data_IF_555661268079
#
_entry.id   IF_555661268079
#
_cell.length_a   1.000
_cell.length_b   1.000
_cell.length_c   1.000
_cell.angle_alpha   90.00
_cell.angle_beta   90.00
_cell.angle_gamma   90.00
#
_symmetry.space_group_name_H-M   'P 1'
#
loop_
_entity.id
_entity.type
_entity.pdbx_description
1 polymer ?
#
# COMPACT_ATOMS: atom_id res chain seq x y z
N UNK A 1 -49.14 4.99 40.91
CA UNK A 1 -48.11 4.43 42.02
C UNK A 1 -47.65 3.22 41.09
N UNK A 2 -46.38 2.82 40.55
CA UNK A 2 -45.66 1.90 40.14
C UNK A 2 -45.12 2.05 41.30
N UNK A 3 -44.51 0.08 41.45
CA UNK A 3 -43.33 -0.24 42.54
C UNK A 3 -42.06 0.28 41.64
N UNK A 4 -41.30 0.46 42.77
CA UNK A 4 -39.42 0.38 42.31
C UNK A 4 -39.06 -0.64 41.84
N UNK A 5 -38.00 -0.96 41.11
CA UNK A 5 -36.91 -2.24 40.95
C UNK A 5 -36.16 -2.42 42.05
N UNK A 6 -35.39 -3.67 42.55
CA UNK A 6 -35.01 -4.00 43.69
C UNK A 6 -33.55 -3.31 43.23
N UNK A 7 -32.36 -2.77 44.09
CA UNK A 7 -31.05 -2.71 44.04
C UNK A 7 -30.60 -3.85 43.94
N UNK A 8 -29.01 -3.83 43.31
CA UNK A 8 -28.54 -5.02 43.14
C UNK A 8 -27.16 -4.84 43.74
N UNK A 9 -26.62 -5.18 44.60
CA UNK A 9 -25.64 -5.23 45.46
C UNK A 9 -24.45 -5.70 44.54
N UNK A 10 -23.05 -4.97 44.89
CA UNK A 10 -22.01 -5.65 43.69
C UNK A 10 -21.02 -6.31 44.73
N UNK A 11 -21.08 -7.64 43.94
CA UNK A 11 -20.16 -8.80 44.66
C UNK A 11 -18.59 -8.60 44.35
N UNK A 12 -17.80 -8.08 45.70
CA UNK A 12 -16.74 -8.13 45.29
C UNK A 12 -15.75 -9.43 45.30
N UNK A 13 -15.29 -9.34 44.13
CA UNK A 13 -14.05 -10.33 43.91
C UNK A 13 -13.14 -10.50 43.92
N UNK A 14 -12.13 -10.91 44.96
CA UNK A 14 -10.60 -10.90 46.09
C UNK A 14 -9.67 -11.32 44.39
N UNK A 15 -8.97 -9.95 44.66
CA UNK A 15 -7.98 -9.73 43.78
C UNK A 15 -6.29 -11.01 44.47
N UNK A 16 -6.26 -11.69 43.92
CA UNK A 16 -4.91 -12.59 43.49
C UNK A 16 -3.46 -11.79 43.48
N UNK A 17 -3.02 -11.42 44.60
CA UNK A 17 -1.53 -10.92 44.64
C UNK A 17 -0.18 -11.60 43.85
N UNK A 18 0.45 -10.55 43.33
CA UNK A 18 1.28 -11.11 42.34
C UNK A 18 3.11 -11.60 43.51
N UNK A 19 2.29 -12.38 44.50
CA UNK A 19 3.44 -12.80 45.21
C UNK A 19 3.31 -14.31 45.27
N UNK A 20 2.48 -15.21 44.56
CA UNK A 20 2.22 -16.50 44.61
C UNK A 20 2.56 -17.39 42.91
N UNK A 21 3.10 -16.68 42.65
CA UNK A 21 3.63 -17.33 41.19
C UNK A 21 5.48 -17.65 41.02
N UNK A 22 5.73 -17.86 42.48
CA UNK A 22 7.11 -18.59 42.39
C UNK A 22 7.47 -19.15 42.75
N UNK A 23 6.65 -20.39 42.98
CA UNK A 23 7.04 -21.06 44.09
C UNK A 23 6.75 -22.71 42.81
N UNK A 24 6.89 -23.06 41.98
CA UNK A 24 6.69 -24.38 41.23
C UNK A 24 7.43 -24.59 40.15
N UNK A 25 8.87 -24.58 40.29
CA UNK A 25 9.93 -25.00 39.34
C UNK A 25 10.74 -25.31 40.20
N UNK A 26 11.26 -26.66 40.51
CA UNK A 26 11.76 -27.83 40.82
C UNK A 26 11.90 -28.98 41.15
N UNK A 27 11.91 -29.50 40.18
CA UNK A 27 12.03 -31.03 40.28
C UNK A 27 11.66 -31.77 39.29
N UNK A 28 12.59 -32.18 37.97
CA UNK A 28 12.77 -32.95 37.02
C UNK A 28 14.33 -33.12 36.53
N UNK A 29 15.35 -33.22 37.48
CA UNK A 29 16.90 -33.87 37.03
C UNK A 29 16.46 -35.14 36.78
N UNK A 30 16.95 -35.68 35.54
CA UNK A 30 17.75 -36.95 35.60
C UNK A 30 17.42 -37.29 34.59
N UNK A 31 19.36 -37.60 34.43
CA UNK A 31 20.03 -38.77 32.96
C UNK A 31 19.83 -38.61 32.02
N UNK A 32 20.87 -38.49 31.47
CA UNK A 32 21.18 -38.76 29.68
C UNK A 32 22.32 -38.00 29.71
N UNK A 33 23.83 -38.28 30.08
CA UNK A 33 24.91 -37.51 29.74
C UNK A 33 25.69 -38.88 28.49
N UNK A 34 26.43 -38.07 27.48
CA UNK A 34 27.32 -38.48 27.53
C UNK A 34 27.75 -38.79 25.80
N UNK A 35 27.92 -38.43 24.76
CA UNK A 35 28.83 -38.85 24.13
C UNK A 35 29.22 -37.58 22.78
N UNK A 36 30.29 -36.87 23.64
CA UNK A 36 30.39 -35.85 22.87
C UNK A 36 31.98 -36.30 22.71
N UNK A 37 32.68 -36.39 21.72
CA UNK A 37 34.19 -36.08 21.41
C UNK A 37 34.89 -35.52 19.76
N UNK A 38 34.61 -34.54 19.88
CA UNK A 38 35.89 -34.00 18.60
C UNK A 38 35.55 -33.39 17.22
N UNK A 39 35.91 -32.86 17.26
CA UNK A 39 36.10 -31.97 15.67
C UNK A 39 35.87 -30.64 15.47
N UNK A 40 37.05 -30.01 15.95
CA UNK A 40 36.72 -28.68 15.70
C UNK A 40 37.93 -27.89 14.66
N UNK A 41 36.70 -27.80 13.24
CA UNK A 41 37.64 -27.38 12.23
C UNK A 41 36.63 -26.04 11.53
N UNK A 42 36.57 -24.72 12.08
CA UNK A 42 35.81 -23.80 11.92
C UNK A 42 35.21 -23.97 10.12
N UNK A 43 34.26 -23.82 9.82
CA UNK A 43 33.44 -23.20 8.62
C UNK A 43 32.10 -23.41 8.90
N UNK A 44 31.58 -22.48 10.10
CA UNK A 44 29.75 -22.70 10.00
C UNK A 44 29.41 -22.15 8.76
N UNK A 45 28.90 -23.13 7.77
CA UNK A 45 28.05 -23.44 6.65
C UNK A 45 26.98 -23.16 7.09
N UNK A 46 26.33 -22.07 7.03
CA UNK A 46 24.50 -22.35 6.97
C UNK A 46 23.87 -23.10 6.74
N UNK A 47 23.61 -24.47 7.48
CA UNK A 47 23.20 -25.49 7.00
C UNK A 47 21.51 -24.69 6.70
N UNK A 48 21.16 -24.63 5.26
CA UNK A 48 20.21 -24.71 4.63
C UNK A 48 19.06 -25.16 5.21
N UNK A 49 17.88 -24.82 5.31
CA UNK A 49 16.66 -25.29 6.23
C UNK A 49 16.10 -26.28 4.99
N UNK A 50 16.05 -27.73 5.16
CA UNK A 50 16.04 -28.62 4.20
C UNK A 50 14.42 -29.08 4.74
N UNK A 51 13.70 -28.53 3.61
CA UNK A 51 11.98 -29.00 3.63
C UNK A 51 11.66 -30.81 3.36
N UNK A 52 10.47 -31.33 3.32
CA UNK A 52 10.05 -32.43 2.92
C UNK A 52 11.12 -32.54 1.52
N UNK A 53 11.38 -34.06 1.09
CA UNK A 53 12.03 -34.35 0.20
C UNK A 53 13.54 -33.93 -0.09
N UNK A 54 14.05 -33.44 0.68
CA UNK A 54 15.25 -32.42 1.12
C UNK A 54 15.24 -31.52 0.23
N UNK A 55 14.16 -30.74 -0.54
CA UNK A 55 14.25 -29.77 -1.08
C UNK A 55 14.65 -28.34 -0.20
N UNK A 56 15.02 -27.23 -0.48
CA UNK A 56 15.10 -26.19 0.00
C UNK A 56 13.59 -25.85 0.94
N UNK A 57 13.57 -25.05 1.90
CA UNK A 57 12.54 -24.56 2.63
C UNK A 57 12.86 -22.95 2.53
N UNK A 58 11.21 -22.28 2.15
CA UNK A 58 11.31 -21.07 2.07
C UNK A 58 10.12 -20.28 2.90
N UNK A 59 10.31 -19.38 3.42
CA UNK A 59 9.17 -18.82 4.43
C UNK A 59 8.54 -17.36 3.11
N UNK A 60 7.54 -17.37 2.84
CA UNK A 60 7.14 -16.35 2.12
C UNK A 60 5.85 -16.04 2.64
N UNK A 61 5.45 -14.35 3.12
CA UNK A 61 5.24 -13.71 3.81
C UNK A 61 4.17 -12.38 3.07
N UNK A 62 3.09 -12.52 3.16
CA UNK A 62 1.97 -11.90 2.44
C UNK A 62 1.02 -11.19 3.18
N UNK A 63 0.69 -9.60 3.19
CA UNK A 63 -0.36 -9.23 3.84
C UNK A 63 -1.61 -9.65 3.48
N UNK A 64 -2.49 -9.51 4.13
CA UNK A 64 -4.29 -9.24 3.57
C UNK A 64 -4.48 -8.84 2.65
N UNK A 65 -4.94 -9.76 1.28
CA UNK A 65 -5.41 -8.21 0.29
C UNK A 65 -7.04 -8.99 0.80
N UNK A 66 -7.68 -7.51 0.56
CA UNK A 66 -9.47 -7.46 0.30
C UNK A 66 -10.01 -8.05 -0.66
N UNK A 67 -9.67 -8.87 -1.43
CA UNK A 67 -10.15 -9.75 -2.29
C UNK A 67 -10.55 -11.31 -1.79
N UNK A 68 -11.25 -11.53 -2.19
CA UNK A 68 -11.79 -13.12 -2.14
C UNK A 68 -10.86 -14.03 -2.93
N UNK A 69 -10.28 -15.18 -1.99
CA UNK A 69 -9.57 -16.10 -3.01
C UNK A 69 -8.28 -15.53 -2.88
N UNK A 70 -7.42 -14.85 -2.67
CA UNK A 70 -6.37 -14.14 -2.63
C UNK A 70 -4.94 -15.19 -1.78
N UNK A 71 -5.63 -15.61 -0.84
CA UNK A 71 -4.77 -16.10 -0.04
C UNK A 71 -4.94 -17.86 -0.29
N UNK A 72 -5.30 -17.94 -0.87
CA UNK A 72 -5.53 -19.57 -1.56
C UNK A 72 -4.98 -19.72 -2.90
N UNK A 73 -5.05 -18.53 -3.87
CA UNK A 73 -4.09 -18.11 -4.47
C UNK A 73 -2.39 -18.50 -4.35
N UNK A 74 -2.31 -17.39 -3.57
CA UNK A 74 -0.81 -17.58 -3.57
C UNK A 74 -0.46 -18.92 -2.86
N UNK A 75 -1.00 -19.52 -2.01
CA UNK A 75 -0.69 -20.69 -1.41
C UNK A 75 -0.60 -21.60 -2.42
N UNK A 76 -1.89 -21.84 -3.25
CA UNK A 76 -1.43 -22.56 -4.85
C UNK A 76 -0.57 -22.37 -5.56
N UNK A 77 -0.07 -21.35 -5.79
CA UNK A 77 1.53 -20.78 -6.70
C UNK A 77 2.55 -20.90 -6.14
N UNK A 78 2.21 -21.06 -4.41
CA UNK A 78 3.47 -21.69 -3.78
C UNK A 78 3.58 -23.09 -3.61
N UNK A 79 2.78 -24.29 -3.75
CA UNK A 79 2.60 -25.49 -3.57
C UNK A 79 2.94 -26.11 -5.54
N UNK A 80 2.71 -25.18 -6.11
CA UNK A 80 2.95 -25.58 -7.20
C UNK A 80 4.72 -25.39 -7.78
N UNK A 81 5.41 -24.48 -6.85
CA UNK A 81 6.94 -24.18 -7.41
C UNK A 81 7.62 -25.77 -7.30
N UNK A 82 8.29 -26.37 -7.94
CA UNK A 82 8.65 -27.64 -7.95
C UNK A 82 9.85 -27.75 -7.37
N UNK A 83 11.01 -26.67 -6.72
CA UNK A 83 12.17 -26.49 -6.67
C UNK A 83 12.55 -26.19 -4.99
N UNK A 84 11.09 -26.07 -4.57
CA UNK A 84 11.09 -26.08 -3.19
C UNK A 84 9.53 -26.07 -2.58
N UNK A 85 10.23 -26.09 -1.58
CA UNK A 85 8.87 -25.99 -0.17
C UNK A 85 8.85 -24.62 0.54
N UNK A 86 7.75 -24.39 -0.44
CA UNK A 86 7.43 -23.23 -0.03
C UNK A 86 6.06 -22.67 1.55
N UNK A 87 6.55 -22.10 2.08
CA UNK A 87 5.39 -21.70 3.19
C UNK A 87 4.87 -20.79 3.09
N UNK A 88 3.55 -20.27 3.01
CA UNK A 88 3.02 -19.23 2.88
C UNK A 88 2.96 -18.70 4.42
N UNK A 89 3.08 -17.39 5.05
CA UNK A 89 2.18 -16.85 5.78
C UNK A 89 1.58 -15.60 5.80
N UNK A 90 0.39 -15.75 6.32
CA UNK A 90 -0.54 -14.58 5.47
C UNK A 90 -1.09 -13.63 6.85
N UNK A 91 -1.12 -12.42 6.66
CA UNK A 91 -1.06 -11.62 7.53
C UNK A 91 -2.67 -10.69 7.46
N UNK A 92 -3.15 -11.53 8.20
CA UNK A 92 -4.48 -10.60 8.63
C UNK A 92 -4.63 -9.09 8.75
N UNK A 93 -3.31 -8.07 9.29
CA UNK A 93 -3.11 -6.70 9.54
C UNK A 93 -1.42 -6.88 10.52
N UNK A 94 -1.26 -5.08 10.44
CA UNK A 94 0.10 -5.37 11.51
C UNK A 94 1.36 -5.53 10.24
N UNK A 95 0.96 -6.18 9.00
CA UNK A 95 1.87 -6.23 7.66
C UNK A 95 3.33 -6.26 8.13
N UNK A 96 3.23 -4.69 7.65
CA UNK A 96 4.59 -3.38 7.61
C UNK A 96 5.59 -3.75 8.52
N UNK A 97 4.68 -3.50 9.73
CA UNK A 97 5.27 -3.24 11.28
C UNK A 97 5.72 -4.97 11.39
N UNK A 98 5.27 -5.63 11.17
CA UNK A 98 5.88 -6.97 11.59
C UNK A 98 6.95 -7.48 10.44
N UNK A 99 6.85 -7.08 8.93
CA UNK A 99 7.79 -7.81 8.46
C UNK A 99 9.01 -6.60 8.97
N UNK A 100 9.62 -5.29 8.97
CA UNK A 100 10.28 -4.30 9.17
C UNK A 100 11.10 -4.76 10.59
N UNK A 101 9.99 -5.78 11.07
CA UNK A 101 10.98 -5.91 12.57
C UNK A 101 11.60 -7.34 12.52
N UNK A 102 10.56 -8.16 11.71
CA UNK A 102 11.72 -9.74 11.27
C UNK A 102 12.66 -9.75 10.87
N UNK A 103 12.35 -8.69 9.48
CA UNK A 103 13.88 -8.73 8.46
C UNK A 103 15.26 -8.07 9.50
N UNK A 104 15.26 -7.81 10.42
CA UNK A 104 16.48 -7.92 11.35
C UNK A 104 16.66 -8.86 12.21
N UNK A 105 15.80 -9.62 12.27
CA UNK A 105 15.57 -11.29 13.36
C UNK A 105 16.28 -12.41 11.99
N UNK A 106 16.73 -13.22 12.52
CA UNK A 106 17.08 -14.90 11.76
C UNK A 106 15.68 -15.62 11.73
N UNK A 107 14.22 -15.05 12.51
CA UNK A 107 13.26 -15.53 12.09
C UNK A 107 12.20 -15.01 11.48
N UNK A 108 12.71 -14.19 10.11
CA UNK A 108 11.75 -13.35 9.56
C UNK A 108 12.02 -13.93 8.30
N UNK A 109 10.97 -13.63 7.33
CA UNK A 109 10.51 -14.31 5.63
C UNK A 109 11.71 -14.28 5.21
N UNK A 110 11.78 -15.24 4.25
CA UNK A 110 12.57 -15.80 3.23
C UNK A 110 13.03 -14.60 1.40
N UNK A 111 11.18 -14.90 1.86
CA UNK A 111 10.51 -13.84 0.77
C UNK A 111 9.53 -13.33 1.26
N UNK A 112 9.73 -12.15 0.88
CA UNK A 112 8.22 -11.26 1.55
C UNK A 112 7.82 -10.05 0.24
N UNK A 113 6.80 -9.39 0.31
CA UNK A 113 6.01 -8.24 -0.13
C UNK A 113 6.26 -6.32 0.87
N UNK A 114 6.19 -5.77 -0.41
CA UNK A 114 6.48 -4.39 0.17
C UNK A 114 5.29 -3.70 -0.81
N UNK A 115 4.38 -3.13 -0.39
CA UNK A 115 3.80 -1.67 -0.87
C UNK A 115 5.14 -0.76 -1.74
N UNK A 116 5.12 -0.73 -2.80
CA UNK A 116 5.89 0.07 -3.83
C UNK A 116 7.06 -0.41 -3.56
N UNK A 117 7.45 -1.60 -3.64
CA UNK A 117 8.70 -2.20 -3.30
C UNK A 117 9.81 -1.73 -1.88
N UNK A 118 10.76 -1.95 -1.59
CA UNK A 118 11.66 -1.93 -0.30
C UNK A 118 11.57 -0.21 0.02
N UNK A 119 12.19 0.37 1.41
CA UNK A 119 12.15 1.05 1.43
C UNK A 119 13.83 1.75 1.51
N UNK A 120 14.42 2.93 1.34
CA UNK A 120 15.41 3.01 1.17
C UNK A 120 16.31 2.75 2.46
N UNK A 121 16.20 2.55 3.47
CA UNK A 121 15.98 2.25 4.40
C UNK A 121 16.85 0.70 4.92
N UNK A 122 15.81 0.13 4.51
CA UNK A 122 16.06 -1.47 4.10
C UNK A 122 16.83 -1.73 2.73
N UNK A 123 16.90 -1.20 1.86
CA UNK A 123 18.34 -1.20 1.00
C UNK A 123 19.71 -0.75 1.96
N UNK A 124 19.39 0.28 2.01
CA UNK A 124 21.17 0.78 2.41
C UNK A 124 21.31 -0.40 4.32
N UNK A 125 20.46 -0.63 4.70
CA UNK A 125 20.79 -1.17 6.24
C UNK A 125 20.37 -2.59 5.76
N UNK A 126 20.77 -2.89 4.57
CA UNK A 126 21.20 -4.41 3.91
C UNK A 126 20.11 -5.49 4.44
N UNK A 127 19.02 -5.49 4.46
CA UNK A 127 18.00 -6.09 4.83
C UNK A 127 17.10 -6.93 3.43
N UNK A 128 17.91 -6.45 2.24
CA UNK A 128 16.99 -6.99 0.91
C UNK A 128 18.08 -7.17 -0.01
N UNK A 129 17.83 -8.45 -0.54
CA UNK A 129 19.07 -8.70 -1.42
C UNK A 129 19.18 -7.83 -2.71
N UNK A 130 20.49 -8.05 -3.78
CA UNK A 130 20.39 -7.60 -4.84
C UNK A 130 19.64 -8.30 -5.93
N UNK A 131 18.76 -7.90 -7.06
CA UNK A 131 18.05 -8.81 -7.76
C UNK A 131 18.38 -8.56 -9.26
N UNK A 132 19.29 -7.56 -9.20
CA UNK A 132 20.11 -7.27 -10.63
C UNK A 132 20.07 -8.48 -11.65
N UNK A 133 19.54 -8.03 -12.93
CA UNK A 133 19.53 -9.28 -13.77
C UNK A 133 18.51 -10.72 -14.01
N UNK A 134 17.70 -10.73 -12.28
CA UNK A 134 16.96 -11.51 -12.48
C UNK A 134 15.19 -11.36 -13.37
N UNK A 135 15.38 -10.15 -13.91
CA UNK A 135 14.32 -10.07 -15.25
C UNK A 135 14.61 -10.65 -16.51
N UNK A 136 15.93 -10.58 -16.42
CA UNK A 136 16.70 -10.86 -17.82
C UNK A 136 15.77 -10.97 -19.20
N UNK A 137 15.19 -11.29 -19.84
CA UNK A 137 15.03 -10.57 -21.19
C UNK A 137 13.65 -9.81 -21.31
N UNK A 138 13.05 -10.42 -19.92
CA UNK A 138 11.53 -9.52 -19.86
C UNK A 138 11.90 -8.55 -19.10
N UNK A 139 12.86 -7.71 -18.70
CA UNK A 139 12.99 -6.44 -18.49
C UNK A 139 12.50 -4.92 -19.19
N UNK A 140 12.57 -5.34 -20.52
CA UNK A 140 11.99 -4.31 -21.52
C UNK A 140 10.40 -4.47 -21.44
N UNK A 141 9.86 -5.38 -20.91
CA UNK A 141 8.34 -5.88 -20.47
C UNK A 141 7.50 -5.33 -19.38
N UNK A 142 8.43 -4.99 -18.54
CA UNK A 142 7.96 -4.47 -17.42
C UNK A 142 7.43 -2.98 -17.35
N UNK A 143 6.45 -2.64 -16.32
CA UNK A 143 5.96 -0.76 -16.50
C UNK A 143 7.51 -0.15 -16.65
N UNK A 144 7.78 0.90 -16.71
CA UNK A 144 9.05 1.52 -16.40
C UNK A 144 9.56 2.44 -14.63
N UNK A 145 8.34 3.20 -14.32
CA UNK A 145 8.18 3.29 -13.69
C UNK A 145 7.64 2.14 -11.93
N UNK A 146 7.52 1.01 -12.42
CA UNK A 146 7.46 0.74 -11.50
C UNK A 146 9.16 -0.20 -11.33
N UNK A 147 9.84 -0.35 -12.11
CA UNK A 147 11.32 -0.45 -12.58
C UNK A 147 11.56 0.59 -11.75
N UNK A 148 11.71 1.59 -11.73
CA UNK A 148 12.81 2.93 -11.70
C UNK A 148 12.32 2.74 -9.92
N UNK A 149 11.07 2.51 -9.45
CA UNK A 149 10.49 2.77 -8.00
C UNK A 149 11.24 2.16 -7.21
N UNK A 150 11.36 0.41 -7.59
CA UNK A 150 12.44 -0.65 -7.23
C UNK A 150 13.77 -0.82 -7.57
N UNK A 151 14.77 0.58 -8.13
CA UNK A 151 15.89 0.39 -8.23
C UNK A 151 16.56 1.69 -7.49
N UNK A 152 18.03 1.62 -7.17
CA UNK A 152 18.70 2.23 -6.10
C UNK A 152 20.01 1.83 -6.42
N UNK A 153 20.40 3.03 -7.54
CA UNK A 153 22.34 3.19 -7.70
C UNK A 153 22.09 2.15 -8.85
N UNK A 154 21.28 1.88 -9.82
CA UNK A 154 21.10 0.82 -11.00
C UNK A 154 21.34 -0.79 -10.62
N UNK A 155 20.65 -0.61 -9.25
CA UNK A 155 20.46 -2.19 -8.43
C UNK A 155 18.48 -2.18 -8.34
N UNK A 156 18.46 -3.53 -8.51
CA UNK A 156 16.81 -3.90 -8.40
C UNK A 156 16.96 -4.65 -7.34
N UNK A 157 15.97 -4.15 -6.13
CA UNK A 157 15.66 -4.80 -4.98
C UNK A 157 14.59 -5.26 -4.68
N UNK A 158 13.55 -5.30 -6.10
CA UNK A 158 12.02 -6.21 -6.05
C UNK A 158 11.57 -6.51 -7.27
N UNK A 159 10.98 -7.50 -7.02
CA UNK A 159 10.11 -7.60 -8.81
C UNK A 159 9.02 -7.12 -8.41
N UNK A 160 8.17 -6.18 -9.19
CA UNK A 160 6.44 -6.29 -9.44
C UNK A 160 5.76 -7.04 -9.48
N UNK A 161 4.85 -7.21 -8.95
CA UNK A 161 3.77 -8.26 -9.24
C UNK A 161 2.39 -7.83 -9.87
N UNK A 162 1.94 -6.71 -9.43
CA UNK A 162 1.02 -5.64 -10.11
C UNK A 162 1.18 -4.32 -9.70
N UNK A 163 0.11 -3.70 -10.57
CA UNK A 163 0.32 -2.02 -10.62
C UNK A 163 -1.32 -1.86 -9.90
N UNK A 164 -1.16 -1.21 -9.04
CA UNK A 164 -2.68 -0.92 -8.73
C UNK A 164 -2.26 0.48 -8.90
N UNK A 165 -3.95 1.34 -8.69
CA UNK A 165 -3.91 2.73 -8.81
C UNK A 165 -4.97 3.38 -7.85
N UNK A 166 -4.92 4.40 -7.31
CA UNK A 166 -6.07 5.25 -6.64
C UNK A 166 -6.48 6.12 -7.72
N UNK A 167 -8.03 6.03 -7.67
CA UNK A 167 -8.51 6.96 -8.69
C UNK A 167 -9.78 7.75 -7.75
N UNK A 168 -10.97 8.72 -8.48
CA UNK A 168 -11.85 8.90 -8.51
C UNK A 168 -13.10 8.23 -9.11
N UNK A 169 -13.99 7.26 -8.30
CA UNK A 169 -15.01 6.74 -8.79
C UNK A 169 -16.35 8.05 -9.18
N UNK A 170 -17.01 7.87 -9.37
CA UNK A 170 -18.19 8.63 -9.53
C UNK A 170 -19.43 8.06 -9.97
N UNK A 171 -20.74 8.57 -9.77
CA UNK A 171 -22.15 7.84 -10.36
C UNK A 171 -22.72 8.92 -11.65
N UNK A 172 -22.73 8.11 -12.83
CA UNK A 172 -23.12 8.69 -13.97
C UNK A 172 -24.69 9.46 -13.87
N UNK A 173 -25.50 8.98 -12.95
CA UNK A 173 -26.88 9.11 -12.85
C UNK A 173 -27.07 10.45 -12.26
N UNK A 174 -26.51 10.04 -10.89
CA UNK A 174 -26.33 11.62 -9.87
C UNK A 174 -25.86 12.73 -10.50
N UNK A 175 -24.56 13.14 -11.44
CA UNK A 175 -24.15 13.81 -12.01
C UNK A 175 -24.80 14.65 -12.81
N UNK A 176 -25.38 13.58 -14.27
CA UNK A 176 -26.42 13.87 -15.00
C UNK A 176 -27.80 14.31 -14.24
N UNK A 177 -28.47 13.83 -13.73
CA UNK A 177 -29.94 14.53 -13.32
C UNK A 177 -29.33 15.89 -12.13
N UNK A 178 -28.32 16.10 -11.54
CA UNK A 178 -27.77 17.27 -10.94
C UNK A 178 -26.99 18.50 -12.35
N UNK A 179 -26.83 18.14 -13.69
CA UNK A 179 -26.38 18.92 -14.66
C UNK A 179 -25.09 19.17 -14.22
N UNK A 180 -24.18 18.26 -13.43
CA UNK A 180 -22.93 18.16 -13.39
C UNK A 180 -21.71 18.16 -14.32
N UNK A 181 -21.12 18.60 -14.82
CA UNK A 181 -19.81 18.16 -15.77
C UNK A 181 -18.99 17.32 -14.96
N UNK A 182 -18.25 16.84 -16.01
CA UNK A 182 -16.99 16.17 -15.15
C UNK A 182 -16.42 17.23 -14.44
N UNK A 183 -15.56 17.34 -13.58
CA UNK A 183 -14.74 18.24 -13.21
C UNK A 183 -13.39 17.79 -13.97
N UNK A 184 -12.65 19.26 -13.92
CA UNK A 184 -11.69 19.23 -15.01
C UNK A 184 -10.23 20.01 -13.98
N UNK A 185 -10.91 20.54 -13.04
CA UNK A 185 -10.24 21.60 -11.91
C UNK A 185 -10.52 21.20 -10.55
N UNK A 186 -9.66 21.31 -9.62
CA UNK A 186 -10.05 21.17 -7.94
C UNK A 186 -11.33 22.04 -7.85
N UNK A 187 -11.84 23.58 -8.11
CA UNK A 187 -12.49 24.43 -8.20
C UNK A 187 -13.60 23.69 -8.57
N UNK A 188 -13.75 23.34 -9.71
CA UNK A 188 -14.67 22.53 -10.54
C UNK A 188 -15.40 21.19 -9.75
N UNK A 189 -14.12 20.70 -8.79
CA UNK A 189 -14.59 19.17 -8.08
C UNK A 189 -15.25 19.76 -7.09
N UNK A 190 -14.57 21.15 -6.13
CA UNK A 190 -15.87 21.59 -5.18
C UNK A 190 -16.75 21.59 -5.34
N UNK A 191 -17.45 22.24 -6.54
CA UNK A 191 -18.54 22.87 -7.13
C UNK A 191 -19.03 22.06 -7.53
N UNK A 192 -18.81 20.33 -7.88
CA UNK A 192 -19.36 19.24 -7.98
C UNK A 192 -20.33 18.58 -7.20
N UNK A 193 -19.15 18.52 -5.94
CA UNK A 193 -19.33 18.01 -4.90
C UNK A 193 -20.61 18.95 -3.82
N UNK A 194 -20.21 20.32 -4.14
CA UNK A 194 -21.30 20.68 -3.40
C UNK A 194 -22.62 20.73 -3.93
N UNK A 195 -23.07 20.61 -5.28
CA UNK A 195 -23.51 20.43 -5.77
C UNK A 195 -24.18 19.39 -6.20
N UNK A 196 -23.79 18.28 -5.67
CA UNK A 196 -24.27 16.79 -5.28
C UNK A 196 -24.47 16.38 -4.06
N UNK A 197 -24.55 17.39 -3.07
CA UNK A 197 -24.42 17.43 -1.68
C UNK A 197 -25.71 17.23 -1.78
N UNK A 198 -26.47 16.58 -0.48
CA UNK A 198 -28.34 16.38 -0.45
C UNK A 198 -28.04 16.34 1.25
N UNK A 199 -29.24 16.10 1.78
CA UNK A 199 -29.79 15.67 3.50
C UNK A 199 -29.05 13.85 3.67
N UNK A 200 -29.03 13.55 2.42
CA UNK A 200 -28.81 11.72 2.21
C UNK A 200 -27.14 11.32 1.85
N UNK A 201 -26.86 12.33 0.72
CA UNK A 201 -25.86 12.16 -0.12
C UNK A 201 -24.27 13.20 -0.17
N UNK A 202 -23.55 12.86 0.79
CA UNK A 202 -22.16 13.48 0.45
C UNK A 202 -21.73 13.67 -1.20
N UNK A 203 -21.38 15.00 -1.53
CA UNK A 203 -20.77 14.59 -2.64
C UNK A 203 -19.89 13.91 -3.03
N UNK A 204 -18.33 14.29 -1.99
CA UNK A 204 -17.54 13.40 -2.44
C UNK A 204 -17.10 12.85 -0.59
N UNK A 205 -16.21 11.85 -0.88
CA UNK A 205 -15.54 10.94 -0.09
C UNK A 205 -14.39 10.49 -0.30
N UNK A 206 -13.47 10.41 0.60
CA UNK A 206 -11.78 10.58 0.46
C UNK A 206 -11.42 9.95 1.70
N UNK A 207 -12.16 9.37 2.69
CA UNK A 207 -11.49 8.74 3.66
C UNK A 207 -12.20 9.36 5.16
N UNK A 208 -12.04 8.46 6.13
CA UNK A 208 -12.49 9.47 7.31
C UNK A 208 -11.92 10.81 7.93
N UNK A 209 -10.11 10.40 7.16
CA UNK A 209 -9.30 12.12 7.94
C UNK A 209 -9.90 12.96 6.98
N UNK A 210 -10.67 12.59 6.00
CA UNK A 210 -10.77 14.30 5.11
C UNK A 210 -9.94 14.11 4.13
N UNK A 211 -8.84 13.01 4.02
CA UNK A 211 -8.23 12.91 2.38
C UNK A 211 -6.70 12.80 2.76
N UNK A 212 -6.27 13.20 3.88
CA UNK A 212 -5.23 13.37 4.42
C UNK A 212 -4.22 12.59 4.46
N UNK A 213 -4.42 11.53 4.19
CA UNK A 213 -3.78 10.10 4.00
C UNK A 213 -3.92 9.53 2.74
N UNK A 214 -4.53 10.27 1.32
CA UNK A 214 -4.17 9.77 0.27
C UNK A 214 -4.37 11.11 -0.88
N UNK A 215 -4.70 12.27 -0.23
CA UNK A 215 -5.31 13.04 -1.42
C UNK A 215 -3.44 14.40 -1.57
N UNK A 216 -2.71 14.07 -0.54
CA UNK A 216 -1.93 14.93 0.03
C UNK A 216 -0.74 14.93 -1.47
N UNK A 217 -0.76 13.80 -2.19
CA UNK A 217 0.30 13.96 -3.75
C UNK A 217 -0.47 14.54 -4.80
N UNK A 218 -1.70 13.72 -4.79
CA UNK A 218 -2.74 14.31 -5.63
C UNK A 218 -2.77 16.12 -5.64
N UNK A 219 -2.71 16.15 -4.67
CA UNK A 219 -2.85 18.08 -4.51
C UNK A 219 -1.46 18.27 -5.03
N UNK A 220 -0.46 18.23 -5.16
CA UNK A 220 0.87 19.12 -5.12
C UNK A 220 0.87 18.57 -6.77
N UNK A 221 0.61 17.49 -7.41
CA UNK A 221 0.64 17.06 -8.85
C UNK A 221 -0.39 18.24 -9.57
N UNK A 222 -1.39 18.24 -8.70
CA UNK A 222 -2.51 19.22 -9.38
C UNK A 222 -1.93 20.25 -9.31
N UNK A 223 -0.86 21.20 -8.43
CA UNK A 223 -0.43 22.48 -8.43
C UNK A 223 1.14 22.20 -9.54
N UNK A 224 1.09 21.19 -10.45
CA UNK A 224 2.44 21.12 -11.08
C UNK A 224 3.69 21.09 -9.92
N UNK A 225 3.60 20.79 -9.01
CA UNK A 225 4.47 19.96 -8.13
C UNK A 225 5.06 18.66 -7.58
N UNK A 226 5.99 18.30 -7.00
CA UNK A 226 5.87 16.47 -6.46
C UNK A 226 7.13 16.83 -4.67
N UNK A 227 6.56 16.04 -4.14
CA UNK A 227 7.05 15.35 -2.82
C UNK A 227 8.64 15.68 -2.63
N UNK A 228 9.26 15.78 -4.06
CA UNK A 228 10.81 15.97 -4.54
C UNK A 228 10.98 16.78 -5.45
N UNK A 229 12.18 17.43 -5.79
CA UNK A 229 12.48 17.91 -7.06
C UNK A 229 12.54 16.93 -7.94
N UNK A 230 12.96 16.82 -9.20
CA UNK A 230 13.22 16.06 -10.39
C UNK A 230 14.15 15.13 -10.10
N UNK A 231 15.45 15.58 -9.56
CA UNK A 231 16.84 14.78 -9.21
C UNK A 231 16.31 14.01 -7.86
N UNK A 232 15.23 14.34 -7.79
CA UNK A 232 15.19 13.49 -5.81
C UNK A 232 16.31 14.01 -5.08
N UNK A 233 16.57 15.29 -5.32
CA UNK A 233 17.63 15.62 -4.13
C UNK A 233 17.62 16.62 -3.06
N UNK A 234 16.59 17.13 -3.63
CA UNK A 234 15.66 18.44 -2.84
C UNK A 234 14.48 18.03 -2.41
N UNK A 235 13.82 18.56 -1.05
CA UNK A 235 11.62 19.17 -1.27
C UNK A 235 11.58 19.67 -2.86
N UNK A 236 10.55 19.26 -2.49
CA UNK A 236 9.96 19.36 -4.19
C UNK A 236 8.40 20.54 -4.28
N UNK A 237 8.16 20.63 -2.73
CA UNK A 237 6.58 21.86 -3.10
C UNK A 237 6.96 23.04 -2.34
N UNK A 238 7.72 23.73 -2.25
CA UNK A 238 7.96 24.88 -1.77
C UNK A 238 6.96 26.36 -2.40
N UNK A 239 6.28 26.91 -1.78
CA UNK A 239 5.51 28.11 -2.65
C UNK A 239 4.22 28.09 -2.65
N UNK A 240 3.43 28.96 -3.29
CA UNK A 240 2.40 29.61 -3.94
C UNK A 240 1.55 28.52 -4.27
N UNK A 241 2.12 27.30 -5.13
CA UNK A 241 1.08 26.29 -5.52
C UNK A 241 1.29 24.94 -4.33
N UNK A 242 1.64 25.02 -3.37
CA UNK A 242 1.63 23.53 -2.48
C UNK A 242 0.56 24.42 -1.48
N UNK A 243 0.77 25.78 -1.07
CA UNK A 243 0.36 26.45 -0.45
C UNK A 243 -1.59 26.61 -0.66
N UNK A 244 -1.54 26.75 -1.80
CA UNK A 244 -2.93 26.67 -2.53
C UNK A 244 -3.64 25.39 -2.41
N UNK A 245 -3.11 24.67 -2.50
CA UNK A 245 -3.56 22.95 -2.83
C UNK A 245 -3.81 22.40 -1.35
N UNK A 246 -3.40 22.66 -0.16
CA UNK A 246 -3.73 22.50 1.00
C UNK A 246 -4.79 23.25 1.75
N UNK A 247 -5.00 24.86 1.15
CA UNK A 247 -5.94 25.24 1.49
C UNK A 247 -6.98 24.76 0.98
N UNK A 248 -6.89 24.19 -0.34
CA UNK A 248 -8.09 23.83 -1.05
C UNK A 248 -8.67 22.69 -0.52
N UNK A 249 -7.70 21.68 0.11
CA UNK A 249 -8.23 20.52 0.86
C UNK A 249 -8.73 20.69 1.93
N UNK A 250 -8.28 21.76 2.68
CA UNK A 250 -8.94 22.12 3.83
C UNK A 250 -10.42 22.79 3.92
N UNK A 251 -10.60 23.39 2.37
CA UNK A 251 -11.69 23.82 2.39
C UNK A 251 -13.06 22.65 1.73
N UNK A 252 -12.45 21.78 1.04
CA UNK A 252 -12.89 20.70 0.72
C UNK A 252 -13.24 20.17 2.34
N UNK A 253 -12.52 19.65 3.42
CA UNK A 253 -12.94 19.39 4.49
C UNK A 253 -13.79 20.16 5.73
N UNK A 254 -13.95 21.24 5.62
CA UNK A 254 -14.57 22.04 6.02
C UNK A 254 -16.27 22.51 5.37
N UNK A 255 -16.06 21.98 4.07
CA UNK A 255 -17.49 22.57 3.31
C UNK A 255 -18.86 21.86 3.70
N UNK A 256 -18.65 20.69 4.34
CA UNK A 256 -19.96 19.94 4.84
C UNK A 256 -20.15 19.35 3.37
N UNK A 257 -19.68 19.08 2.73
CA UNK A 257 -19.86 18.43 0.98
C UNK A 257 -18.88 16.66 1.34
N UNK A 258 -17.82 17.00 2.01
CA UNK A 258 -16.90 16.00 2.11
C UNK A 258 -18.15 14.96 3.35
N UNK A 259 -18.06 13.18 3.02
CA UNK A 259 -18.76 11.95 4.18
C UNK A 259 -17.17 12.15 5.41
N UNK A 260 -17.66 12.51 6.17
CA UNK A 260 -16.67 12.22 7.09
C UNK A 260 -17.34 10.94 8.20
N UNK A 261 -16.93 10.20 9.10
CA UNK A 261 -17.22 9.10 9.30
C UNK A 261 -18.30 7.77 9.14
N UNK A 262 -17.72 7.80 7.48
CA UNK A 262 -18.33 6.56 7.00
C UNK A 262 -18.00 5.51 7.94
N UNK A 263 -18.87 3.91 7.62
CA UNK A 263 -18.39 2.85 8.67
C UNK A 263 -16.97 2.27 7.86
N UNK A 264 -16.66 2.38 7.27
CA UNK A 264 -15.00 1.94 6.16
C UNK A 264 -14.78 3.04 5.87
N UNK A 265 -13.19 2.98 5.25
CA UNK A 265 -12.15 3.96 5.43
C UNK A 265 -12.20 4.13 3.49
N UNK A 266 -11.35 5.11 2.75
CA UNK A 266 -11.17 5.33 1.50
C UNK A 266 -11.16 3.86 0.71
N UNK A 267 -10.21 2.78 0.80
CA UNK A 267 -9.92 1.88 0.27
C UNK A 267 -11.28 0.63 0.10
N UNK A 268 -12.29 0.87 0.97
CA UNK A 268 -13.41 0.07 0.45
C UNK A 268 -14.44 1.13 0.02
N UNK A 269 -15.37 0.37 -0.56
CA UNK A 269 -16.54 0.97 -1.32
C UNK A 269 -17.63 1.28 -0.88
N UNK A 270 -17.69 0.83 0.22
CA UNK A 270 -18.92 0.88 0.90
C UNK A 270 -19.75 2.03 1.41
N UNK A 271 -19.08 3.63 1.73
CA UNK A 271 -19.76 4.64 1.52
C UNK A 271 -20.39 4.96 0.52
N UNK A 272 -20.02 4.36 -0.79
CA UNK A 272 -20.35 4.93 -2.60
C UNK A 272 -21.47 4.02 -3.36
N UNK A 273 -20.90 2.45 -2.79
CA UNK A 273 -21.93 1.28 -2.99
C UNK A 273 -23.48 1.33 -2.04
N UNK A 274 -23.16 2.17 -0.60
CA UNK A 274 -24.38 1.95 0.10
C UNK A 274 -25.10 3.77 -0.34
N UNK A 275 -24.39 4.12 -1.28
CA UNK A 275 -25.35 5.68 -1.91
C UNK A 275 -24.96 6.78 -0.41
N UNK A 276 -23.83 6.68 0.08
CA UNK A 276 -23.46 7.90 1.12
C UNK A 276 -23.11 8.83 0.39
N UNK A 277 -22.14 8.80 -0.80
CA UNK A 277 -21.65 9.93 -1.43
C UNK A 277 -21.34 9.48 -3.24
N UNK A 278 -21.52 10.37 -3.81
CA UNK A 278 -21.64 10.72 -5.03
C UNK A 278 -20.50 10.23 -5.82
N UNK A 279 -19.43 10.47 -4.86
CA UNK A 279 -18.08 10.00 -5.70
C UNK A 279 -17.18 9.71 -4.30
N UNK A 280 -16.29 8.89 -4.89
CA UNK A 280 -15.32 8.59 -3.86
C UNK A 280 -13.92 8.42 -4.18
N UNK A 281 -13.09 8.74 -3.64
CA UNK A 281 -12.12 8.11 -3.98
C UNK A 281 -11.55 6.80 -3.64
N UNK A 282 -11.04 6.05 -4.49
CA UNK A 282 -10.68 4.73 -3.55
C UNK A 282 -9.68 4.51 -4.99
N UNK A 283 -9.64 2.96 -4.80
CA UNK A 283 -8.62 1.81 -5.68
C UNK A 283 -9.22 0.74 -6.97
N UNK A 284 -8.71 0.68 -7.63
CA UNK A 284 -8.80 0.02 -9.22
C UNK A 284 -9.55 -0.99 -8.41
N UNK A 285 -9.08 -1.82 -7.39
CA UNK A 285 -9.47 -3.37 -6.52
C UNK A 285 -10.98 -3.25 -6.40
N UNK A 286 -11.73 -1.96 -6.05
CA UNK A 286 -12.80 -1.79 -5.79
C UNK A 286 -13.77 -1.90 -6.99
N UNK A 287 -13.64 -2.00 -8.16
CA UNK A 287 -14.64 -1.63 -9.37
C UNK A 287 -15.25 -2.61 -9.45
N UNK A 288 -15.05 -3.89 -9.32
CA UNK A 288 -15.90 -5.11 -9.37
C UNK A 288 -17.31 -5.16 -7.79
N UNK A 289 -16.77 -4.66 -7.20
CA UNK A 289 -17.95 -4.24 -5.88
C UNK A 289 -19.01 -3.43 -6.42
N UNK A 290 -18.41 -2.09 -6.77
CA UNK A 290 -19.09 -0.79 -8.00
C UNK A 290 -19.45 -1.26 -8.63
N UNK A 291 -19.17 -2.18 -9.71
CA UNK A 291 -19.93 -2.63 -10.66
C UNK A 291 -21.67 -3.63 -10.53
N UNK A 292 -21.17 -4.42 -9.68
CA UNK A 292 -22.09 -5.27 -9.13
C UNK A 292 -23.03 -4.61 -8.37
N UNK A 293 -23.01 -3.25 -7.39
CA UNK A 293 -23.73 -2.35 -7.00
C UNK A 293 -24.57 -1.68 -7.75
N UNK A 294 -23.85 -1.17 -8.68
CA UNK A 294 -24.40 -0.14 -9.68
C UNK A 294 -24.12 -0.36 -11.34
N UNK A 295 -24.65 -1.46 -11.60
CA UNK A 295 -24.05 -1.78 -13.66
C UNK A 295 -24.20 -0.70 -14.09
N UNK A 296 -23.30 -0.58 -15.00
CA UNK A 296 -22.68 0.63 -15.85
C UNK A 296 -23.00 1.81 -15.32
N UNK A 297 -23.64 2.14 -14.17
CA UNK A 297 -24.42 3.09 -13.68
C UNK A 297 -22.97 4.02 -12.90
N UNK A 298 -21.27 3.71 -13.30
CA UNK A 298 -20.43 4.30 -12.76
C UNK A 298 -19.41 5.10 -13.81
N UNK A 299 -18.20 6.22 -13.81
CA UNK A 299 -17.04 5.53 -13.87
C UNK A 299 -16.19 6.36 -13.29
N UNK A 300 -15.06 6.62 -13.91
CA UNK A 300 -13.55 6.74 -13.02
C UNK A 300 -12.86 8.21 -13.40
N UNK A 301 -12.03 9.07 -12.72
CA UNK A 301 -11.34 9.90 -13.47
C UNK A 301 -10.21 9.93 -12.79
N UNK A 302 -9.41 10.71 -13.28
CA UNK A 302 -8.20 11.12 -12.56
C UNK A 302 -8.38 12.66 -10.93
N UNK A 303 -7.52 12.60 -9.93
CA UNK A 303 -7.74 13.66 -9.40
C UNK A 303 -7.48 14.75 -10.51
N UNK A 304 -8.40 15.70 -10.79
CA UNK A 304 -8.42 17.11 -11.40
C UNK A 304 -6.80 18.54 -10.80
N UNK A 305 -6.68 18.94 -11.76
CA UNK A 305 -5.96 19.87 -11.88
C UNK A 305 -6.13 21.35 -10.69
N UNK A 306 -5.16 22.12 -10.26
CA UNK A 306 -5.50 23.32 -9.84
C UNK A 306 -5.28 24.39 -11.19
N UNK A 307 -4.61 23.99 -12.28
CA UNK A 307 -4.10 24.98 -13.45
C UNK A 307 -3.26 25.27 -13.23
N UNK A 308 -2.72 26.18 -14.39
CA UNK A 308 -1.44 26.28 -14.57
C UNK A 308 -0.57 24.97 -14.97
N UNK A 309 0.73 25.14 -14.59
CA UNK A 309 1.32 23.80 -14.67
C UNK A 309 1.24 22.87 -14.20
N UNK A 310 -0.36 22.37 -13.46
CA UNK A 310 -0.82 21.29 -12.86
C UNK A 310 -1.49 20.36 -14.22
N UNK A 311 -1.07 18.99 -13.35
CA UNK A 311 -1.99 18.00 -14.16
C UNK A 311 -2.48 17.15 -13.69
N UNK A 312 -3.91 16.50 -14.35
CA UNK A 312 -5.07 15.31 -13.89
C UNK A 312 -3.86 14.41 -13.43
N UNK A 313 -3.90 14.25 -11.96
CA UNK A 313 -2.97 12.62 -11.65
C UNK A 313 -3.83 11.45 -11.19
N UNK A 314 -3.32 10.24 -11.44
CA UNK A 314 -3.95 9.20 -10.19
C UNK A 314 -2.81 8.50 -9.67
N UNK A 315 -2.32 8.25 -8.48
CA UNK A 315 -1.40 7.81 -7.73
C UNK A 315 -1.07 6.10 -8.40
N UNK A 316 0.16 5.67 -8.76
CA UNK A 316 0.40 4.39 -9.61
C UNK A 316 1.23 3.74 -8.32
N UNK A 317 1.07 2.94 -7.72
CA UNK A 317 1.85 1.69 -6.75
C UNK A 317 1.94 0.07 -7.49
N UNK A 318 2.15 -0.70 -6.95
CA UNK A 318 2.91 -2.23 -6.94
C UNK A 318 3.47 -2.73 -5.72
N UNK A 319 2.78 -3.75 -5.53
CA UNK A 319 3.10 -4.58 -4.44
C UNK A 319 4.89 -5.38 -5.44
N UNK A 320 5.76 -5.06 -4.36
CA UNK A 320 6.77 -6.08 -5.10
C UNK A 320 7.50 -7.09 -4.13
N UNK A 321 7.98 -8.00 -4.98
CA UNK A 321 8.55 -9.21 -4.42
C UNK A 321 9.97 -9.16 -3.60
N UNK A 322 10.14 -9.20 -2.91
CA UNK A 322 11.58 -8.78 -2.49
C UNK A 322 12.12 -9.85 -1.70
N UNK A 323 13.66 -10.65 -1.67
CA UNK A 323 14.17 -11.40 -0.90
C UNK A 323 15.03 -10.44 -0.21
N UNK A 324 14.88 -11.49 1.31
CA UNK A 324 15.86 -10.83 2.82
C UNK A 324 17.43 -11.20 2.32
N UNK A 325 17.75 -10.46 3.20
CA UNK A 325 19.54 -11.13 3.31
C UNK A 325 19.34 -11.82 4.12
N UNK A 326 18.71 -11.93 4.90
CA UNK A 326 18.44 -13.32 6.22
C UNK A 326 18.13 -14.59 5.34
N UNK A 327 17.78 -14.48 4.00
CA UNK A 327 16.98 -15.89 3.76
C UNK A 327 17.86 -17.21 3.98
N UNK A 328 17.60 -18.16 4.04
CA UNK A 328 18.38 -19.19 4.64
C UNK A 328 19.19 -19.75 3.51
N UNK A 329 18.31 -20.06 2.18
CA UNK A 329 18.55 -20.25 1.25
C UNK A 329 18.36 -19.09 0.10
N UNK A 330 19.19 -17.89 0.37
CA UNK A 330 19.39 -16.58 -0.63
C UNK A 330 19.03 -17.05 -2.47
N UNK A 331 19.61 -18.29 -2.40
CA UNK A 331 19.49 -18.57 -4.43
C UNK A 331 18.18 -19.14 -4.77
N UNK A 332 17.78 -20.46 -3.90
CA UNK A 332 16.33 -20.66 -4.21
C UNK A 332 15.31 -19.69 -3.73
N UNK A 333 15.58 -18.90 -3.01
CA UNK A 333 14.47 -17.82 -2.35
C UNK A 333 14.23 -16.80 -3.82
N UNK A 334 15.41 -16.34 -4.62
CA UNK A 334 15.80 -15.80 -5.63
C UNK A 334 15.09 -16.78 -6.97
N UNK A 335 15.36 -17.98 -7.06
CA UNK A 335 14.65 -18.79 -7.84
C UNK A 335 13.44 -18.64 -7.78
N UNK A 336 12.37 -19.12 -6.77
CA UNK A 336 11.51 -18.60 -6.39
C UNK A 336 10.54 -17.37 -7.12
N UNK A 337 11.35 -16.16 -6.93
CA UNK A 337 10.62 -14.72 -7.43
C UNK A 337 10.60 -14.86 -8.67
N UNK A 338 11.67 -15.02 -9.30
CA UNK A 338 11.90 -15.46 -10.76
C UNK A 338 10.29 -15.92 -11.38
N UNK A 339 10.83 -17.63 -11.07
CA UNK A 339 9.98 -18.25 -11.15
C UNK A 339 8.67 -17.39 -11.35
N UNK A 340 8.15 -17.33 -9.94
CA UNK A 340 6.53 -16.61 -9.91
C UNK A 340 6.03 -15.54 -10.93
N UNK A 341 7.26 -14.42 -10.34
CA UNK A 341 7.18 -13.25 -10.96
C UNK A 341 7.73 -12.59 -12.36
N UNK A 342 8.79 -13.51 -12.75
CA UNK A 342 9.24 -13.43 -14.45
C UNK A 342 8.93 -14.37 -14.65
N UNK A 343 9.10 -15.58 -14.86
CA UNK A 343 8.53 -17.01 -16.12
C UNK A 343 6.76 -17.20 -16.15
N UNK A 344 6.21 -17.23 -15.03
CA UNK A 344 4.49 -17.53 -15.20
C UNK A 344 3.64 -16.34 -15.38
N UNK A 345 3.65 -16.18 -16.54
CA UNK A 345 2.79 -14.86 -17.19
C UNK A 345 1.03 -15.28 -16.79
N UNK A 346 0.77 -16.86 -17.04
CA UNK A 346 -0.10 -17.09 -16.90
C UNK A 346 -0.72 -17.02 -15.21
N UNK A 347 0.01 -17.07 -14.18
CA UNK A 347 -0.02 -17.15 -12.55
C UNK A 347 0.19 -15.48 -12.50
N UNK A 348 0.84 -14.62 -13.52
CA UNK A 348 0.57 -12.74 -13.00
C UNK A 348 -0.16 -12.67 -13.71
N UNK A 349 -1.00 -12.76 -14.40
CA UNK A 349 -2.36 -13.11 -15.13
C UNK A 349 -3.67 -13.81 -14.26
N UNK A 350 -3.77 -14.35 -13.91
CA UNK A 350 -4.44 -15.51 -12.76
C UNK A 350 -4.50 -14.32 -11.33
N UNK A 351 -3.33 -14.05 -10.92
CA UNK A 351 -3.61 -12.98 -10.34
C UNK A 351 -4.15 -11.82 -10.30
N UNK A 352 -4.00 -11.46 -11.15
CA UNK A 352 -4.13 -9.75 -11.53
C UNK A 352 -5.63 -9.76 -11.91
N UNK A 353 -6.59 -10.85 -12.49
CA UNK A 353 -7.79 -10.50 -13.16
C UNK A 353 -8.55 -11.95 -12.64
N UNK A 354 -8.42 -12.56 -11.56
CA UNK A 354 -8.95 -14.01 -11.26
C UNK A 354 -9.47 -13.35 -9.61
N UNK A 355 -8.36 -13.38 -9.08
CA UNK A 355 -8.70 -12.91 -7.30
C UNK A 355 -8.88 -11.40 -7.22
N UNK A 356 -7.78 -11.28 -7.71
CA UNK A 356 -7.47 -9.18 -7.94
C UNK A 356 -8.15 -8.71 -8.59
N UNK A 357 -8.18 -7.59 -9.37
CA UNK A 357 -8.84 -6.57 -10.25
C UNK A 357 -7.22 -5.94 -9.87
N UNK A 358 -6.43 -6.01 -10.40
CA UNK A 358 -5.41 -4.80 -11.13
C UNK A 358 -4.90 -4.90 -11.98
N UNK A 359 -4.00 -4.13 -12.49
CA UNK A 359 -3.17 -4.28 -13.71
C UNK A 359 -1.80 -4.91 -13.53
N UNK A 360 -1.70 -5.98 -14.88
CA UNK A 360 -0.37 -6.79 -14.67
C UNK A 360 0.77 -5.63 -14.71
N UNK A 361 1.51 -6.16 -13.92
CA UNK A 361 3.15 -5.49 -14.31
C UNK A 361 3.73 -5.60 -15.71
N UNK A 362 3.72 -6.21 -16.31
CA UNK A 362 4.21 -6.92 -17.85
C UNK A 362 3.52 -6.21 -18.88
N UNK A 363 3.72 -5.80 -19.83
CA UNK A 363 3.17 -4.49 -21.19
C UNK A 363 1.90 -6.50 -21.98
N UNK A 364 3.15 -7.32 -21.96
CA UNK A 364 2.55 -8.73 -22.93
C UNK A 364 1.27 -9.14 -21.77
N UNK A 365 1.83 -9.02 -20.94
CA UNK A 365 0.14 -9.74 -20.07
C UNK A 365 -0.85 -8.56 -19.75
N UNK A 366 -0.61 -7.53 -19.69
CA UNK A 366 -2.06 -6.22 -19.85
C UNK A 366 -2.70 -6.65 -21.19
N UNK A 367 -1.84 -7.48 -22.03
CA UNK A 367 -2.48 -7.26 -23.58
C UNK A 367 -3.30 -8.54 -23.57
N UNK A 368 -3.30 -9.26 -22.71
CA UNK A 368 -3.90 -10.66 -22.23
C UNK A 368 -5.33 -10.04 -21.16
N UNK A 369 -4.94 -9.29 -20.39
CA UNK A 369 -6.02 -9.33 -19.55
C UNK A 369 -7.40 -8.21 -19.96
N UNK A 370 -8.08 -9.15 -20.15
CA UNK A 370 -9.89 -9.09 -20.81
C UNK A 370 -10.25 -8.16 -19.76
N UNK A 371 -10.44 -8.53 -18.54
CA UNK A 371 -11.09 -7.61 -17.51
C UNK A 371 -11.03 -5.81 -17.64
N UNK A 372 -9.83 -5.53 -18.36
CA UNK A 372 -8.75 -4.23 -18.55
C UNK A 372 -9.61 -4.14 -19.95
N UNK A 373 -10.45 -4.17 -20.89
CA UNK A 373 -10.41 -4.42 -22.42
C UNK A 373 -11.68 -3.22 -22.37
N UNK A 374 -13.00 -3.20 -21.74
CA UNK A 374 -13.79 -2.32 -21.70
C UNK A 374 -14.11 -1.58 -20.03
N UNK A 375 -15.30 -0.62 -20.68
CA UNK A 375 -15.92 0.36 -19.74
C UNK A 375 -14.73 0.83 -18.54
N UNK A 376 -15.41 1.57 -17.46
CA UNK A 376 -14.43 2.16 -16.34
C UNK A 376 -13.64 1.40 -16.01
N UNK A 377 -12.91 -0.13 -16.35
CA UNK A 377 -11.63 -0.76 -16.11
C UNK A 377 -11.07 -0.40 -17.34
N UNK A 378 -11.20 0.02 -18.78
CA UNK A 378 -10.25 0.34 -19.55
C UNK A 378 -9.96 1.68 -19.29
N UNK A 379 -11.03 2.80 -18.93
CA UNK A 379 -10.85 3.90 -18.66
C UNK A 379 -9.66 4.17 -17.50
N UNK A 380 -9.41 3.60 -16.59
CA UNK A 380 -8.47 3.27 -15.55
C UNK A 380 -7.49 3.08 -15.97
N UNK A 381 -7.31 1.88 -16.54
CA UNK A 381 -5.83 1.34 -17.54
C UNK A 381 -5.38 2.53 -17.90
N UNK A 382 -6.13 3.47 -18.92
CA UNK A 382 -6.04 4.24 -19.56
C UNK A 382 -5.48 5.66 -19.08
N UNK A 383 -6.03 5.48 -17.54
CA UNK A 383 -5.38 6.67 -16.88
C UNK A 383 -4.01 6.09 -15.91
N UNK A 384 -3.53 5.24 -15.81
CA UNK A 384 -1.93 5.24 -15.71
C UNK A 384 -1.43 5.58 -16.82
N UNK A 385 -1.61 5.23 -17.74
CA UNK A 385 -0.77 5.76 -19.10
C UNK A 385 -1.01 7.38 -19.02
N UNK A 386 -2.04 7.94 -18.98
CA UNK A 386 -2.10 9.39 -19.29
C UNK A 386 -1.49 10.53 -18.51
N UNK A 387 -1.78 9.85 -17.07
CA UNK A 387 -1.73 10.51 -15.71
C UNK A 387 -1.10 9.86 -14.34
N UNK A 388 -0.64 8.54 -14.62
CA UNK A 388 -0.13 8.02 -13.37
C UNK A 388 1.70 8.75 -12.82
N UNK A 389 1.21 8.63 -11.62
CA UNK A 389 2.58 9.17 -10.54
C UNK A 389 3.06 8.44 -9.62
N UNK A 390 4.11 7.82 -9.81
CA UNK A 390 4.58 7.08 -8.29
C UNK A 390 4.06 7.68 -7.54
N UNK A 391 3.11 6.71 -6.43
CA UNK A 391 2.72 7.25 -5.72
C UNK A 391 3.31 7.71 -4.72
N UNK A 392 4.98 7.54 -4.14
CA UNK A 392 6.08 8.05 -3.57
C UNK A 392 7.01 7.63 -3.95
N UNK A 393 8.45 8.73 -3.82
CA UNK A 393 9.75 8.15 -4.55
C UNK A 393 10.62 7.82 -3.65
N UNK A 394 11.45 6.54 -4.00
CA UNK A 394 11.93 5.96 -3.14
C UNK A 394 13.15 6.68 -2.13
N UNK A 395 13.24 7.80 -2.08
CA UNK A 395 13.98 8.71 -1.23
C UNK A 395 13.31 9.81 -0.43
N UNK A 396 11.58 8.98 -0.41
CA UNK A 396 10.38 9.76 0.64
C UNK A 396 10.49 9.17 1.74
N UNK A 397 11.59 8.66 2.67
CA UNK A 397 11.50 7.91 3.92
C UNK A 397 10.15 8.13 4.81
N UNK A 398 10.08 7.07 5.61
CA UNK A 398 9.10 6.65 6.91
C UNK A 398 8.59 7.83 6.97
N UNK A 399 10.14 8.72 7.72
CA UNK A 399 9.93 10.42 8.26
C UNK A 399 9.59 10.70 7.95
N UNK A 400 10.15 11.14 6.64
CA UNK A 400 9.34 12.00 5.36
C UNK A 400 8.21 12.18 5.48
N UNK A 401 7.34 11.16 4.95
CA UNK A 401 5.79 10.69 5.71
C UNK A 401 5.22 10.60 6.54
N UNK A 402 5.45 10.71 7.53
CA UNK A 402 5.28 11.14 9.00
C UNK A 402 5.10 12.61 8.70
N UNK A 403 6.09 13.18 8.58
CA UNK A 403 6.12 14.64 8.62
C UNK A 403 4.78 15.67 7.84
N UNK A 404 5.13 14.85 6.60
CA UNK A 404 4.22 15.21 5.73
C UNK A 404 2.54 15.14 5.96
N UNK A 405 2.35 13.88 6.29
CA UNK A 405 0.70 13.29 7.00
C UNK A 405 0.44 14.70 8.36
N UNK A 406 1.11 14.39 9.28
CA UNK A 406 1.24 15.64 10.79
C UNK A 406 0.81 16.61 10.09
N UNK A 407 2.25 17.27 8.98
CA UNK A 407 1.69 18.75 8.90
C UNK A 407 0.62 19.20 8.04
N UNK A 408 -0.24 18.09 7.03
CA UNK A 408 -1.43 18.32 6.62
C UNK A 408 -2.44 17.64 7.30
N UNK A 409 -2.51 16.64 8.43
CA UNK A 409 -3.80 17.08 10.02
C UNK A 409 -3.51 18.27 10.39
N UNK A 410 -2.37 18.86 10.63
CA UNK A 410 -2.91 20.38 10.75
C UNK A 410 -3.35 21.09 10.49
N UNK A 411 -3.04 21.50 9.24
CA UNK A 411 -3.39 22.26 7.98
C UNK A 411 -4.87 22.08 7.83
N UNK A 412 -5.65 20.96 7.77
CA UNK A 412 -6.48 20.63 7.03
C UNK A 412 -7.66 20.62 8.53
N UNK A 413 -7.24 19.78 9.39
CA UNK A 413 -8.50 19.84 10.15
C UNK A 413 -8.22 20.66 11.02
N UNK A 414 -6.86 21.54 11.92
CA UNK A 414 -6.80 22.26 13.09
C UNK A 414 -6.65 23.33 12.12
N UNK A 415 -6.55 23.73 11.07
CA UNK A 415 -6.21 25.25 10.48
C UNK A 415 -5.64 25.75 10.89
N UNK A 416 -3.73 25.27 10.39
CA UNK A 416 -2.22 25.84 10.65
C UNK A 416 -2.60 26.21 9.74
N UNK A 417 -1.50 27.42 9.86
CA UNK A 417 -1.05 28.05 8.21
C UNK A 417 -0.37 27.45 7.10
N UNK A 418 -0.93 26.93 6.28
CA UNK A 418 -0.02 26.23 5.37
C UNK A 418 1.40 26.29 4.75
N UNK A 419 1.61 27.50 4.72
CA UNK A 419 3.19 28.19 4.48
C UNK A 419 3.83 27.77 5.87
N UNK A 420 3.78 28.12 6.91
CA UNK A 420 4.06 27.67 8.19
C UNK A 420 4.50 26.18 8.18
N UNK A 421 3.60 24.90 8.04
CA UNK A 421 3.85 24.07 7.91
C UNK A 421 4.19 23.17 6.94
N UNK A 422 4.70 23.38 5.47
CA UNK A 422 5.62 23.32 4.10
C UNK A 422 6.81 23.89 4.98
N UNK A 423 7.13 24.90 5.22
CA UNK A 423 8.35 25.33 5.49
C UNK A 423 8.69 24.02 6.71
N UNK A 424 8.18 23.77 8.18
CA UNK A 424 8.15 22.55 8.82
C UNK A 424 8.46 21.04 8.49
N UNK A 425 7.82 20.66 7.15
CA UNK A 425 7.97 19.57 6.61
C UNK A 425 9.40 19.80 5.73
N UNK A 426 9.62 20.84 5.45
CA UNK A 426 10.89 21.11 4.40
C UNK A 426 11.96 20.91 5.26
N UNK A 427 12.32 21.17 6.25
CA UNK A 427 13.68 20.98 7.20
C UNK A 427 13.50 19.54 7.34
N UNK A 428 12.53 18.85 7.74
CA UNK A 428 12.54 17.58 8.49
C UNK A 428 13.03 16.78 6.88
N UNK A 429 12.30 16.43 5.78
CA UNK A 429 12.85 16.30 4.33
C UNK A 429 14.53 16.38 3.92
N UNK A 430 14.76 17.91 4.30
CA UNK A 430 16.32 18.15 3.87
C UNK A 430 17.18 17.46 4.69
N UNK A 431 16.78 17.45 5.85
CA UNK A 431 17.45 16.76 7.16
C UNK A 431 17.68 14.91 6.63
N UNK A 432 16.63 14.29 6.43
CA UNK A 432 16.19 13.31 5.73
C UNK A 432 17.26 12.78 4.92
N UNK A 433 16.90 13.27 3.75
CA UNK A 433 17.73 13.77 2.53
C UNK A 433 19.33 13.28 2.48
N UNK A 434 19.85 14.09 3.67
CA UNK A 434 21.42 14.45 3.78
C UNK A 434 21.66 12.82 4.49
N UNK A 435 20.78 12.58 5.42
CA UNK A 435 20.91 11.59 6.12
C UNK A 435 21.19 10.03 5.42
N UNK A 436 20.11 9.72 3.90
CA UNK A 436 20.29 8.92 2.93
C UNK A 436 21.66 9.05 1.70
N UNK A 437 21.97 10.05 2.10
CA UNK A 437 23.56 10.20 1.18
C UNK A 437 22.71 10.99 -0.06
N UNK A 438 22.31 11.90 -0.45
CA UNK A 438 21.85 13.21 -1.02
C UNK A 438 22.01 14.33 -0.82
#
# INVERSE_FOLDING_TARGET
>A
MAPAPPSVTPVSTPGLGRRRLLGLAGAALGAGALAACGGNTGREGSSAATGAGGKPAIAQWYHAYGEAGTQAAVEGYAKAYPSAVVTVKWFPSGYDNTVASALLTASGPDVFENGNGPSIDMIQGGQVVDLTGILGDAASDFTPSLIERMTYKGKLYAVPQVTDMQLLVYRKSLLEKAGVALPTTVDELLAAAKKLTTDKVKGLFAGNDGGVGVLGGPMLWAAGLDYLNADQTAFGFDGAGAVEGFAKLRQLFTSGDLLVGAPADWSDPSAFTSGLAAMQWTGLWTLPVIEKAFPGDYGVMAWPTLGGAGKPSVPVGAYGSSVSAKAKDGEAAKAFVKWLWVDQTDKQLDWAQTYGFHIPARKSVIAKATKLASGPAADAAKLVNDSGRAQSPLLWTPKCATAFSDGLNRIVRSGSDPAKEIASMKTVVEAELKRVGV
#
